data_IF_619631428173
#
_entry.id   IF_619631428173
#
_cell.length_a   1.000
_cell.length_b   1.000
_cell.length_c   1.000
_cell.angle_alpha   90.00
_cell.angle_beta   90.00
_cell.angle_gamma   90.00
#
_symmetry.space_group_name_H-M   'P 1'
#
loop_
_entity.id
_entity.type
_entity.pdbx_description
1 polymer ?
#
# COMPACT_ATOMS: atom_id res chain seq x y z
N UNK A 1 -19.80 -7.83 15.40
CA UNK A 1 -18.62 -8.24 15.47
C UNK A 1 -17.96 -9.16 14.47
N UNK A 2 -16.92 -8.49 13.32
CA UNK A 2 -16.15 -8.84 12.53
C UNK A 2 -14.45 -9.88 13.07
N UNK A 3 -13.97 -10.60 12.11
CA UNK A 3 -12.87 -10.98 12.54
C UNK A 3 -12.64 -11.35 11.19
N UNK A 4 -11.78 -10.73 10.81
CA UNK A 4 -10.94 -11.56 9.17
C UNK A 4 -9.52 -11.86 8.93
N UNK A 5 -9.37 -12.95 8.80
CA UNK A 5 -7.65 -13.41 8.99
C UNK A 5 -7.36 -13.64 7.14
N UNK A 6 -6.30 -12.98 6.86
CA UNK A 6 -5.36 -13.37 5.94
C UNK A 6 -4.09 -14.32 5.80
N UNK A 7 -3.97 -14.93 4.88
CA UNK A 7 -2.28 -15.47 4.98
C UNK A 7 -1.76 -15.84 3.56
N UNK A 8 -1.07 -15.07 3.71
CA UNK A 8 -0.11 -15.17 1.60
C UNK A 8 1.48 -15.32 1.88
N UNK A 9 1.76 -16.09 1.07
CA UNK A 9 2.73 -16.57 0.08
C UNK A 9 3.19 -16.24 -0.99
N UNK A 10 4.33 -15.31 -1.25
CA UNK A 10 4.93 -14.69 -2.14
C UNK A 10 5.93 -14.94 -2.68
N UNK A 11 6.10 -15.06 -4.04
CA UNK A 11 7.81 -15.03 -4.82
C UNK A 11 8.06 -13.80 -5.30
N UNK A 12 9.03 -13.60 -4.90
CA UNK A 12 9.73 -12.10 -5.79
C UNK A 12 10.98 -12.23 -6.64
N UNK A 13 10.15 -11.48 -7.58
CA UNK A 13 11.48 -11.24 -8.69
C UNK A 13 11.81 -9.76 -8.61
N UNK A 14 12.87 -9.21 -8.65
CA UNK A 14 13.67 -7.99 -9.23
C UNK A 14 14.77 -7.87 -10.00
N UNK A 15 14.37 -7.20 -10.73
CA UNK A 15 15.17 -6.64 -12.15
C UNK A 15 15.67 -5.15 -11.78
N UNK A 16 17.08 -5.71 -10.89
CA UNK A 16 17.64 -3.99 -10.60
C UNK A 16 18.20 -3.68 -11.67
N UNK A 17 18.38 -2.35 -11.68
CA UNK A 17 19.11 -1.64 -12.80
C UNK A 17 19.48 -0.29 -11.70
N UNK A 18 20.49 0.00 -11.68
CA UNK A 18 21.47 1.03 -11.16
C UNK A 18 22.07 2.23 -11.72
N UNK A 19 22.46 3.70 -12.22
CA UNK A 19 22.69 4.36 -12.63
C UNK A 19 22.65 4.05 -14.59
N UNK A 20 21.96 3.12 -14.75
CA UNK A 20 22.46 2.42 -16.32
C UNK A 20 23.82 1.49 -16.58
N UNK A 21 24.66 1.49 -15.95
CA UNK A 21 25.35 0.69 -15.51
C UNK A 21 25.70 -0.73 -14.26
N UNK A 22 24.81 -0.93 -13.69
CA UNK A 22 24.84 -1.93 -13.12
C UNK A 22 23.45 -2.56 -13.38
N UNK A 23 23.40 -3.73 -13.17
CA UNK A 23 22.25 -5.08 -13.20
C UNK A 23 22.36 -6.12 -13.03
N UNK A 24 20.70 -6.63 -12.16
CA UNK A 24 21.10 -7.91 -11.63
C UNK A 24 20.07 -8.32 -11.09
N UNK A 25 19.03 -9.59 -11.36
CA UNK A 25 18.00 -10.41 -10.59
C UNK A 25 18.22 -10.73 -9.50
N UNK A 26 17.18 -9.98 -8.23
CA UNK A 26 17.32 -11.12 -7.36
C UNK A 26 15.65 -11.29 -7.06
N UNK A 27 15.87 -12.55 -6.36
CA UNK A 27 14.67 -13.35 -6.28
C UNK A 27 14.12 -13.56 -4.26
N UNK A 28 13.39 -13.80 -4.19
CA UNK A 28 13.15 -13.36 -2.77
C UNK A 28 11.44 -14.86 -2.98
N UNK A 29 11.02 -14.82 -1.09
CA UNK A 29 9.94 -15.13 -0.69
C UNK A 29 9.79 -14.40 0.29
N UNK A 30 8.05 -14.35 0.19
CA UNK A 30 7.22 -13.70 1.19
C UNK A 30 6.63 -14.83 1.65
N UNK A 31 6.21 -14.33 2.89
CA UNK A 31 5.22 -14.88 3.70
C UNK A 31 4.69 -13.60 4.99
N UNK A 32 3.15 -14.03 5.02
CA UNK A 32 2.67 -12.89 5.43
C UNK A 32 1.40 -13.11 5.77
N UNK A 33 0.93 -12.23 7.36
CA UNK A 33 -0.94 -12.45 7.78
C UNK A 33 -1.38 -11.53 8.25
N UNK A 34 -2.38 -11.27 8.13
CA UNK A 34 -2.81 -9.85 8.60
C UNK A 34 -4.19 -10.79 9.41
N UNK A 35 -4.25 -9.75 10.62
CA UNK A 35 -6.02 -9.78 11.58
C UNK A 35 -6.44 -8.41 11.21
N UNK A 36 -7.61 -8.77 11.03
CA UNK A 36 -8.27 -7.39 10.98
C UNK A 36 -9.53 -7.70 11.86
N UNK A 37 -9.89 -6.83 12.83
CA UNK A 37 -10.85 -6.85 14.19
C UNK A 37 -11.49 -5.84 13.26
N UNK A 38 -13.14 -5.33 13.67
CA UNK A 38 -13.87 -4.34 13.51
C UNK A 38 -15.36 -4.66 14.63
N UNK A 39 -15.99 -4.38 14.88
CA UNK A 39 -17.31 -4.12 15.34
C UNK A 39 -18.03 -2.93 14.96
N UNK A 40 -19.29 -2.83 15.73
CA UNK A 40 -19.95 -1.62 15.23
C UNK A 40 -21.16 -0.93 16.39
N UNK A 41 -21.08 -0.06 16.71
CA UNK A 41 -22.09 0.81 18.04
C UNK A 41 -22.46 1.73 17.19
N UNK A 42 -23.58 1.69 17.54
CA UNK A 42 -24.57 3.10 17.36
C UNK A 42 -24.80 3.99 18.48
N UNK A 43 -24.41 4.97 17.98
CA UNK A 43 -24.55 6.44 19.18
C UNK A 43 -25.37 6.95 18.35
N UNK A 44 -26.77 7.04 18.67
CA UNK A 44 -27.67 8.01 18.06
C UNK A 44 -27.69 7.76 16.40
N UNK A 45 -27.56 9.72 16.07
CA UNK A 45 -27.08 9.54 14.40
C UNK A 45 -25.47 8.99 14.01
N UNK A 46 -24.84 8.64 14.76
CA UNK A 46 -23.58 8.47 14.59
C UNK A 46 -23.29 6.70 14.70
N UNK A 47 -22.67 5.95 13.68
CA UNK A 47 -21.85 4.36 13.78
C UNK A 47 -20.36 4.79 14.47
N UNK A 48 -20.13 4.45 15.42
CA UNK A 48 -18.99 4.45 16.00
C UNK A 48 -18.03 2.57 15.42
N UNK A 49 -17.14 2.79 14.59
CA UNK A 49 -16.63 1.25 14.14
C UNK A 49 -15.50 1.31 15.07
N UNK A 50 -15.43 0.96 16.45
CA UNK A 50 -13.62 0.45 16.87
C UNK A 50 -13.32 -0.43 15.75
N UNK A 51 -11.66 -0.34 15.49
CA UNK A 51 -10.91 -1.28 14.18
C UNK A 51 -9.43 -1.53 15.19
N UNK A 52 -9.05 -3.00 14.82
CA UNK A 52 -7.93 -3.10 15.07
C UNK A 52 -7.13 -3.60 13.81
N UNK A 53 -5.58 -3.57 13.64
CA UNK A 53 -5.30 -4.49 12.17
C UNK A 53 -3.88 -4.81 12.70
N UNK A 54 -3.51 -6.28 12.64
CA UNK A 54 -2.30 -6.70 13.01
C UNK A 54 -2.14 -7.06 11.12
N UNK A 55 -0.84 -6.69 10.71
CA UNK A 55 0.18 -7.23 9.50
C UNK A 55 1.63 -7.71 10.42
N UNK A 56 1.74 -8.94 9.57
CA UNK A 56 3.25 -9.51 9.74
C UNK A 56 3.98 -10.09 8.33
N UNK A 57 5.04 -9.62 8.15
CA UNK A 57 5.22 -10.10 7.19
C UNK A 57 6.91 -10.65 7.31
N UNK A 58 7.66 -11.58 6.74
CA UNK A 58 8.87 -12.06 7.04
C UNK A 58 9.29 -12.08 5.30
N UNK A 59 9.83 -11.44 4.70
CA UNK A 59 10.44 -11.57 3.25
C UNK A 59 11.91 -12.24 3.59
N UNK A 60 12.87 -13.26 2.73
CA UNK A 60 14.07 -13.46 3.01
C UNK A 60 14.27 -13.20 0.72
N UNK A 61 15.36 -12.80 0.59
CA UNK A 61 15.67 -12.01 -0.23
C UNK A 61 17.21 -13.24 -0.59
N UNK A 62 17.31 -13.83 -1.65
CA UNK A 62 18.33 -14.45 -2.23
C UNK A 62 19.53 -13.78 -2.12
N UNK A 63 20.96 -14.24 -2.52
CA UNK A 63 22.21 -13.44 -2.84
C UNK A 63 21.69 -13.57 -4.54
N UNK A 64 22.81 -11.95 -4.53
CA UNK A 64 22.57 -11.99 -6.26
C UNK A 64 23.70 -10.71 -6.43
N UNK A 65 24.27 -10.94 -7.59
CA UNK A 65 25.14 -10.20 -7.99
C UNK A 65 24.82 -9.16 -9.01
N UNK A 66 25.31 -7.89 -8.49
CA UNK A 66 25.23 -6.86 -9.55
C UNK A 66 26.56 -6.90 -10.48
N UNK A 67 26.29 -6.91 -11.61
CA UNK A 67 27.22 -6.62 -12.92
C UNK A 67 27.70 -5.01 -13.26
N UNK A 68 28.43 -4.81 -12.94
CA UNK A 68 28.64 -3.10 -13.73
C UNK A 68 29.18 -3.44 -15.37
N UNK A 69 28.80 -2.62 -15.85
CA UNK A 69 28.79 -3.22 -17.47
C UNK A 69 30.49 -2.18 -17.73
N UNK A 70 31.08 -2.89 -18.44
CA UNK A 70 32.49 -2.51 -18.94
C UNK A 70 32.71 -1.24 -19.62
N UNK A 71 31.41 -0.78 -20.28
CA UNK A 71 31.18 0.88 -20.62
C UNK A 71 31.11 1.94 -19.79
N UNK A 72 31.83 1.89 -18.70
CA UNK A 72 32.04 2.74 -17.84
C UNK A 72 33.43 3.11 -17.55
N UNK A 73 34.25 2.74 -18.53
CA UNK A 73 36.05 2.94 -18.35
C UNK A 73 36.37 2.80 -16.95
N UNK A 74 35.96 2.33 -15.69
CA UNK A 74 36.55 1.96 -14.63
C UNK A 74 36.63 0.74 -14.83
N UNK A 75 37.51 -0.01 -13.40
CA UNK A 75 37.43 -1.43 -13.28
C UNK A 75 36.63 -2.10 -12.65
N UNK A 76 36.16 -2.67 -13.66
CA UNK A 76 34.64 -3.88 -13.57
C UNK A 76 34.84 -4.41 -12.30
N UNK A 77 33.89 -4.06 -10.88
CA UNK A 77 34.18 -4.71 -10.21
C UNK A 77 32.59 -5.58 -9.50
N UNK A 78 32.22 -6.83 -10.03
CA UNK A 78 30.98 -7.10 -9.63
C UNK A 78 30.69 -6.73 -8.04
N UNK A 79 29.62 -6.57 -7.90
CA UNK A 79 29.06 -6.59 -6.28
C UNK A 79 27.98 -7.61 -5.82
N UNK A 80 28.60 -8.64 -5.18
CA UNK A 80 27.90 -9.42 -4.52
C UNK A 80 27.05 -9.20 -3.10
N UNK A 81 25.59 -9.03 -3.51
CA UNK A 81 24.90 -8.64 -2.42
C UNK A 81 24.22 -10.40 -1.64
N UNK A 82 24.85 -10.13 -0.19
CA UNK A 82 24.67 -11.37 0.45
C UNK A 82 23.02 -11.91 0.39
N UNK A 83 22.41 -13.03 1.04
CA UNK A 83 21.36 -13.36 1.39
C UNK A 83 20.81 -12.64 2.73
N UNK A 84 19.48 -11.91 2.28
CA UNK A 84 18.61 -11.08 3.78
C UNK A 84 17.47 -11.58 4.53
N UNK A 85 17.10 -11.57 5.29
CA UNK A 85 16.07 -11.75 6.12
C UNK A 85 15.69 -9.87 7.02
N UNK A 86 14.25 -9.95 6.34
CA UNK A 86 13.44 -8.50 7.49
C UNK A 86 12.47 -8.83 8.04
N UNK A 87 11.81 -8.42 8.88
CA UNK A 87 10.74 -8.45 8.68
C UNK A 87 9.68 -6.96 8.55
N UNK A 88 8.51 -6.85 8.01
CA UNK A 88 7.73 -5.70 7.97
C UNK A 88 6.10 -6.43 8.74
N UNK A 89 5.90 -5.33 9.21
CA UNK A 89 4.55 -5.58 9.99
C UNK A 89 3.86 -4.06 10.66
N UNK A 90 2.25 -4.08 10.89
CA UNK A 90 2.42 -2.83 11.42
C UNK A 90 1.30 -3.05 12.31
N UNK A 91 0.94 -2.73 13.43
CA UNK A 91 -0.48 -2.92 14.05
C UNK A 91 -0.98 -1.32 13.95
N UNK A 92 -2.35 -1.74 14.09
CA UNK A 92 -3.47 -0.36 13.91
C UNK A 92 -4.50 -0.53 14.80
N UNK A 93 -5.04 0.21 15.88
CA UNK A 93 -6.11 0.58 16.29
C UNK A 93 -6.82 1.96 15.97
N UNK A 94 -8.35 1.77 16.44
CA UNK A 94 -8.88 3.27 16.24
C UNK A 94 -10.17 2.69 16.06
N UNK A 95 -10.93 4.35 15.42
CA UNK A 95 -12.12 4.30 15.39
C UNK A 95 -12.48 4.13 13.74
N UNK A 96 -13.46 4.27 13.52
CA UNK A 96 -14.31 5.01 12.15
C UNK A 96 -15.53 5.35 12.73
N UNK A 97 -16.04 6.92 12.18
CA UNK A 97 -17.21 7.37 12.49
C UNK A 97 -18.20 7.47 11.14
N UNK A 98 -18.91 7.49 11.22
CA UNK A 98 -20.09 7.28 9.84
C UNK A 98 -21.76 7.71 10.46
N UNK A 99 -22.09 8.60 9.72
CA UNK A 99 -23.35 8.88 10.63
C UNK A 99 -24.41 8.29 9.19
N UNK A 100 -25.69 8.42 9.91
CA UNK A 100 -26.44 7.94 8.95
C UNK A 100 -26.96 8.65 7.83
N UNK A 101 -27.69 8.36 6.96
CA UNK A 101 -27.65 8.52 5.37
C UNK A 101 -28.05 9.64 5.69
N UNK A 102 -28.22 10.40 4.99
CA UNK A 102 -28.99 11.88 4.73
C UNK A 102 -29.35 11.62 2.93
N UNK A 103 -30.96 11.68 3.20
CA UNK A 103 -31.59 11.65 2.02
C UNK A 103 -31.69 12.88 1.41
N UNK A 104 -31.38 12.95 0.15
CA UNK A 104 -32.06 14.31 -0.29
C UNK A 104 -32.63 13.36 -1.37
N UNK A 105 -33.27 14.53 -2.43
CA UNK A 105 -33.80 14.53 -3.94
C UNK A 105 -33.09 14.33 -4.97
N UNK A 106 -32.03 13.89 -4.66
CA UNK A 106 -30.68 13.44 -5.73
C UNK A 106 -30.73 11.72 -5.57
N UNK A 107 -30.72 11.97 -4.25
CA UNK A 107 -29.88 10.26 -3.86
C UNK A 107 -29.61 10.56 -2.35
N UNK A 108 -28.63 9.74 -2.19
CA UNK A 108 -27.94 9.98 -0.60
C UNK A 108 -26.89 10.48 -1.05
N UNK A 109 -26.40 10.90 0.80
CA UNK A 109 -24.74 11.46 1.29
C UNK A 109 -24.63 11.09 2.92
N UNK A 110 -23.91 10.45 2.76
CA UNK A 110 -22.94 9.86 3.92
C UNK A 110 -21.73 10.12 4.54
N UNK A 111 -21.41 11.19 5.06
CA UNK A 111 -20.51 12.19 5.67
C UNK A 111 -19.74 10.55 6.74
N UNK A 112 -18.29 10.56 6.29
CA UNK A 112 -17.41 9.36 7.20
C UNK A 112 -16.24 10.33 7.59
N UNK A 113 -15.33 9.85 8.90
CA UNK A 113 -13.89 9.92 9.22
C UNK A 113 -13.42 8.83 9.91
N UNK A 114 -12.29 9.30 10.45
CA UNK A 114 -11.92 8.22 11.30
C UNK A 114 -10.26 8.60 12.08
N UNK A 115 -9.94 8.00 13.21
CA UNK A 115 -8.93 8.06 13.92
C UNK A 115 -8.26 7.15 14.20
N UNK A 116 -6.98 6.60 13.85
CA UNK A 116 -5.92 5.49 13.99
C UNK A 116 -4.78 5.87 14.23
N UNK A 117 -3.97 5.13 15.30
CA UNK A 117 -3.13 4.91 15.53
C UNK A 117 -2.20 3.58 15.15
N UNK A 118 -0.92 4.28 13.94
CA UNK A 118 -0.80 3.08 13.54
C UNK A 118 0.66 3.08 13.92
N UNK A 119 1.60 1.88 14.29
CA UNK A 119 2.41 1.39 15.19
C UNK A 119 3.08 0.46 13.86
N UNK A 120 4.48 1.32 13.75
CA UNK A 120 5.53 -0.48 12.43
C UNK A 120 6.46 -1.25 13.45
N UNK A 121 6.37 -2.05 12.87
CA UNK A 121 6.93 -3.46 13.48
C UNK A 121 7.89 -3.83 12.85
N UNK A 122 8.49 -2.70 11.34
CA UNK A 122 9.21 -2.89 10.66
C UNK A 122 10.52 -2.79 11.02
N UNK A 123 11.41 -4.01 11.02
CA UNK A 123 12.48 -4.35 11.26
C UNK A 123 13.38 -3.34 10.15
N UNK A 124 14.55 -2.77 10.63
CA UNK A 124 15.75 -2.40 9.83
C UNK A 124 16.31 -2.96 8.80
N UNK A 125 16.79 -2.90 7.84
CA UNK A 125 17.06 -3.71 6.69
C UNK A 125 18.60 -3.58 6.59
N UNK A 126 19.54 -4.78 6.96
CA UNK A 126 20.71 -4.83 6.88
C UNK A 126 21.22 -4.98 5.84
N UNK A 127 21.82 -3.92 4.02
CA UNK A 127 21.64 -4.80 3.28
C UNK A 127 23.73 -5.11 3.52
N UNK A 128 24.48 -6.56 3.47
CA UNK A 128 25.63 -7.27 3.15
C UNK A 128 26.39 -7.48 1.51
N UNK A 129 27.49 -6.41 1.61
CA UNK A 129 27.77 -6.67 0.27
C UNK A 129 29.40 -7.01 0.05
N UNK A 130 29.93 -7.70 -1.24
CA UNK A 130 30.96 -7.75 -1.36
C UNK A 130 31.43 -7.83 -2.69
N UNK A 131 32.75 -6.84 -2.72
CA UNK A 131 33.05 -6.25 -3.78
C UNK A 131 34.31 -7.74 -4.54
N UNK A 132 33.55 -8.32 -5.93
CA UNK A 132 34.24 -9.36 -6.60
C UNK A 132 36.13 -9.30 -6.24
N UNK A 133 36.46 -10.54 -5.56
CA UNK A 133 37.63 -10.70 -5.04
C UNK A 133 38.32 -9.83 -4.13
N UNK A 134 37.05 -9.08 -3.02
CA UNK A 134 37.16 -8.64 -2.04
C UNK A 134 37.16 -9.63 -1.09
N UNK A 135 37.46 -10.09 0.29
CA UNK A 135 36.94 -10.77 1.31
C UNK A 135 36.39 -9.50 2.29
N UNK A 136 36.48 -8.39 2.53
CA UNK A 136 35.73 -7.77 3.23
C UNK A 136 34.38 -7.31 3.21
N UNK A 137 33.25 -7.98 4.11
CA UNK A 137 32.11 -8.09 4.04
C UNK A 137 31.35 -6.32 4.54
N UNK A 138 30.85 -5.15 3.51
CA UNK A 138 30.63 -4.02 3.75
C UNK A 138 28.95 -4.54 4.60
N UNK A 139 28.12 -3.43 5.33
CA UNK A 139 27.23 -3.50 5.79
C UNK A 139 26.71 -2.10 5.77
N UNK A 140 25.56 -1.85 5.29
CA UNK A 140 24.85 -0.70 5.15
C UNK A 140 23.20 -1.33 5.55
N UNK A 141 23.05 -0.07 6.78
CA UNK A 141 21.84 -0.25 7.31
C UNK A 141 20.47 0.92 6.63
N UNK A 142 19.64 0.27 6.49
CA UNK A 142 18.53 0.76 5.93
C UNK A 142 17.46 0.73 6.71
N UNK A 143 17.26 1.63 7.42
CA UNK A 143 16.21 2.53 8.68
C UNK A 143 15.11 2.27 8.21
N UNK A 144 13.90 1.68 8.57
CA UNK A 144 12.39 1.99 7.96
C UNK A 144 12.22 3.36 8.11
N UNK A 145 11.83 3.69 6.72
CA UNK A 145 11.61 5.47 6.84
C UNK A 145 10.21 5.83 7.35
N UNK A 146 9.47 4.99 7.91
CA UNK A 146 8.33 5.49 8.98
C UNK A 146 8.34 5.30 10.65
N UNK A 147 8.31 6.56 10.70
CA UNK A 147 8.26 6.68 12.50
C UNK A 147 7.19 5.11 12.88
N UNK A 148 7.99 4.88 14.33
CA UNK A 148 7.18 3.61 14.62
C UNK A 148 5.90 4.06 15.74
N UNK A 149 5.60 5.38 15.35
CA UNK A 149 4.34 5.79 15.95
C UNK A 149 3.85 6.85 14.98
N UNK A 150 2.47 6.64 14.75
CA UNK A 150 2.02 7.37 13.42
C UNK A 150 0.70 7.62 14.01
N UNK A 151 -0.21 8.86 14.12
CA UNK A 151 -1.46 9.36 14.53
C UNK A 151 -2.31 9.55 12.46
N UNK A 152 -2.96 8.56 12.11
CA UNK A 152 -3.49 8.57 11.11
C UNK A 152 -5.31 9.14 11.31
N UNK A 153 -5.57 10.27 10.94
CA UNK A 153 -6.81 10.93 10.70
C UNK A 153 -7.42 10.77 9.43
N UNK A 154 -8.67 10.78 9.19
CA UNK A 154 -9.45 10.65 7.70
C UNK A 154 -10.89 11.79 8.02
N UNK A 155 -11.04 11.98 6.81
CA UNK A 155 -12.49 12.98 6.59
C UNK A 155 -12.57 12.92 5.54
N UNK A 156 -13.95 12.58 5.08
CA UNK A 156 -15.05 12.00 3.63
C UNK A 156 -16.30 12.06 4.05
N UNK A 157 -17.18 11.43 2.79
CA UNK A 157 -18.44 11.50 2.44
C UNK A 157 -18.52 10.24 1.18
N UNK A 158 -19.27 9.72 1.39
CA UNK A 158 -19.62 9.01 0.22
C UNK A 158 -21.40 9.59 -0.59
N UNK A 159 -21.22 9.77 -1.83
CA UNK A 159 -22.58 10.41 -2.36
C UNK A 159 -23.37 8.97 -3.26
N UNK A 160 -24.85 8.64 -3.17
CA UNK A 160 -25.02 7.79 -3.90
C UNK A 160 -26.54 8.36 -4.79
N UNK A 161 -26.01 8.89 -6.05
CA UNK A 161 -27.21 9.16 -6.75
C UNK A 161 -28.21 7.58 -7.15
N UNK A 162 -29.59 8.63 -7.47
CA UNK A 162 -30.31 7.92 -7.95
C UNK A 162 -30.65 6.53 -8.84
N UNK A 163 -29.73 7.23 -9.86
CA UNK A 163 -28.74 6.70 -11.17
C UNK A 163 -27.90 5.69 -10.72
N UNK A 164 -27.60 5.50 -9.81
CA UNK A 164 -26.43 4.36 -9.23
C UNK A 164 -25.14 5.26 -9.35
N UNK A 165 -25.07 6.04 -9.54
CA UNK A 165 -23.77 6.59 -9.60
C UNK A 165 -23.01 7.04 -8.14
N UNK A 166 -22.06 6.72 -7.93
CA UNK A 166 -21.47 7.00 -6.35
C UNK A 166 -20.21 7.93 -5.99
N UNK A 167 -20.13 8.96 -5.71
CA UNK A 167 -19.05 9.33 -5.59
C UNK A 167 -18.45 9.70 -4.19
N UNK A 168 -17.08 8.98 -3.75
CA UNK A 168 -16.77 8.94 -2.44
C UNK A 168 -15.59 9.91 -2.59
N UNK A 169 -15.53 10.67 -1.56
CA UNK A 169 -13.65 11.56 -1.34
C UNK A 169 -13.53 11.38 0.00
N UNK A 170 -12.18 10.94 0.62
CA UNK A 170 -11.47 11.06 1.68
C UNK A 170 -10.19 11.62 1.48
N UNK A 171 -10.45 12.26 2.65
CA UNK A 171 -8.94 13.25 2.96
C UNK A 171 -8.25 12.42 4.30
N UNK A 172 -7.07 12.29 4.16
CA UNK A 172 -6.29 11.22 4.85
C UNK A 172 -5.20 11.99 5.25
N UNK A 173 -4.54 12.11 6.20
CA UNK A 173 -3.52 12.61 6.93
C UNK A 173 -2.75 11.87 8.06
N UNK A 174 -1.58 11.71 7.91
CA UNK A 174 -0.72 11.06 8.68
C UNK A 174 0.56 11.78 9.43
N UNK A 175 0.29 12.01 10.69
CA UNK A 175 1.21 12.28 11.25
C UNK A 175 2.27 11.47 12.25
N UNK A 176 3.93 11.97 12.53
CA UNK A 176 4.19 11.17 13.24
C UNK A 176 4.28 11.67 14.72
N UNK A 177 4.03 10.65 15.41
CA UNK A 177 3.87 10.98 17.06
C UNK A 177 4.91 11.16 17.76
N UNK A 178 6.29 10.44 17.03
CA UNK A 178 7.96 10.35 18.08
C UNK A 178 8.75 10.84 17.09
N UNK A 179 9.33 11.90 17.91
CA UNK A 179 10.30 12.63 17.06
C UNK A 179 11.72 11.70 17.29
N UNK A 180 12.04 10.79 16.96
CA UNK A 180 12.98 9.47 16.24
C UNK A 180 14.23 10.13 15.48
N UNK A 181 14.97 10.91 15.40
CA UNK A 181 15.79 12.11 14.91
C UNK A 181 16.83 11.94 13.62
N UNK A 182 16.35 10.48 13.12
CA UNK A 182 17.09 10.23 12.10
C UNK A 182 15.97 9.77 11.05
N UNK A 183 15.07 9.82 11.06
CA UNK A 183 13.88 10.08 9.56
C UNK A 183 13.48 11.36 9.94
N UNK A 184 13.40 11.38 8.23
CA UNK A 184 12.92 13.00 8.26
C UNK A 184 11.56 13.07 8.04
N UNK A 185 10.85 14.41 9.32
CA UNK A 185 9.31 13.99 9.65
C UNK A 185 8.58 13.92 8.23
N UNK A 186 7.82 13.01 7.64
CA UNK A 186 6.54 13.25 6.69
C UNK A 186 5.69 13.23 7.50
N UNK A 187 4.76 13.89 7.36
CA UNK A 187 3.57 14.71 7.35
C UNK A 187 2.92 14.02 6.21
N UNK A 188 2.50 13.18 6.00
CA UNK A 188 1.62 12.55 4.62
C UNK A 188 0.30 13.07 4.57
N UNK A 189 -0.22 13.64 3.16
CA UNK A 189 -1.26 14.00 2.99
C UNK A 189 -2.09 13.50 1.70
N UNK A 190 -2.71 12.71 1.96
CA UNK A 190 -3.63 11.86 0.99
C UNK A 190 -5.25 12.59 0.44
N UNK A 191 -5.59 12.71 -0.91
CA UNK A 191 -6.99 12.76 -0.91
C UNK A 191 -7.20 12.25 -1.89
N UNK A 192 -8.40 11.35 -1.95
CA UNK A 192 -8.57 10.02 -2.71
C UNK A 192 -10.11 10.79 -3.33
N UNK A 193 -10.29 10.30 -4.35
CA UNK A 193 -11.46 10.30 -5.11
C UNK A 193 -11.70 9.38 -6.06
N UNK A 194 -13.38 8.59 -5.53
CA UNK A 194 -13.67 7.58 -6.18
C UNK A 194 -14.71 7.69 -6.80
N UNK A 195 -15.01 7.47 -8.42
CA UNK A 195 -15.85 7.42 -8.93
C UNK A 195 -16.74 5.77 -9.40
N UNK A 196 -17.67 5.38 -9.01
CA UNK A 196 -18.63 4.17 -9.34
C UNK A 196 -19.83 4.28 -9.97
N UNK A 197 -20.35 3.63 -10.39
CA UNK A 197 -21.20 3.64 -11.35
C UNK A 197 -21.60 1.89 -11.03
N UNK A 198 -22.80 1.53 -10.04
CA UNK A 198 -23.13 0.40 -10.58
C UNK A 198 -24.36 0.27 -11.17
N UNK A 199 -24.70 -0.29 -12.58
CA UNK A 199 -25.19 -0.76 -13.29
C UNK A 199 -25.72 -1.69 -13.40
N UNK A 200 -27.12 -2.41 -12.47
CA UNK A 200 -26.92 -3.75 -12.21
C UNK A 200 -25.76 -4.19 -11.30
N UNK A 201 -26.25 -5.54 -10.38
CA UNK A 201 -25.02 -5.86 -9.69
C UNK A 201 -23.86 -6.49 -10.07
N UNK A 202 -23.81 -6.32 -11.69
CA UNK A 202 -22.72 -7.54 -11.77
C UNK A 202 -21.52 -6.27 -12.49
N UNK A 203 -21.67 -5.12 -12.63
CA UNK A 203 -20.36 -3.97 -13.62
C UNK A 203 -20.16 -3.30 -12.25
N UNK A 204 -18.71 -2.81 -11.96
CA UNK A 204 -18.96 -1.94 -11.10
C UNK A 204 -17.50 -1.09 -12.06
N UNK A 205 -17.77 0.48 -12.00
CA UNK A 205 -16.43 1.10 -12.27
C UNK A 205 -15.72 2.00 -11.57
N UNK A 206 -14.65 1.91 -11.14
CA UNK A 206 -13.66 2.81 -10.06
C UNK A 206 -12.74 3.49 -10.67
N UNK A 207 -13.11 4.55 -10.45
CA UNK A 207 -11.51 5.84 -10.90
C UNK A 207 -11.07 6.66 -9.46
N UNK A 208 -10.07 6.02 -8.90
CA UNK A 208 -9.36 6.00 -7.87
C UNK A 208 -8.45 7.32 -8.30
N UNK A 209 -7.80 8.34 -7.83
CA UNK A 209 -7.30 9.87 -8.20
C UNK A 209 -6.44 10.16 -6.44
N UNK A 210 -4.77 10.18 -6.89
CA UNK A 210 -4.47 10.88 -5.20
C UNK A 210 -3.44 11.59 -6.61
N UNK A 211 -3.91 13.51 -5.82
CA UNK A 211 -3.38 14.08 -6.46
C UNK A 211 -2.46 14.64 -5.52
N UNK A 212 -2.13 14.16 -4.12
CA UNK A 212 -0.95 14.83 -3.24
C UNK A 212 0.13 13.65 -3.25
N UNK A 213 0.09 12.87 -3.33
CA UNK A 213 1.11 11.78 -2.80
C UNK A 213 2.05 11.57 -3.64
N UNK A 214 1.40 10.78 -4.85
CA UNK A 214 1.69 10.20 -6.11
C UNK A 214 1.08 10.60 -7.21
N UNK A 215 0.51 11.60 -7.56
CA UNK A 215 -0.12 11.88 -8.66
C UNK A 215 -0.95 10.55 -9.41
N UNK A 216 -1.24 9.51 -9.05
CA UNK A 216 -1.44 8.25 -9.40
C UNK A 216 -2.70 8.44 -9.85
N UNK A 217 -3.19 7.68 -10.84
CA UNK A 217 -4.70 7.43 -11.05
C UNK A 217 -4.85 5.77 -11.05
N UNK A 218 -5.69 5.38 -10.41
CA UNK A 218 -6.20 3.99 -10.44
C UNK A 218 -7.42 3.86 -11.34
N UNK A 219 -7.34 3.56 -12.13
CA UNK A 219 -8.60 2.73 -13.05
C UNK A 219 -9.12 0.51 -12.89
N UNK A 220 -10.07 1.05 -12.02
CA UNK A 220 -10.62 -0.44 -12.15
C UNK A 220 -12.10 -0.32 -12.59
N UNK A 221 -12.52 -1.77 -13.19
CA UNK A 221 -13.70 -2.03 -13.61
C UNK A 221 -13.69 -3.80 -13.10
N UNK A 222 -14.71 -3.75 -12.60
CA UNK A 222 -14.89 -5.60 -12.13
C UNK A 222 -16.65 -5.72 -12.66
N UNK A 223 -16.21 -6.97 -13.20
CA UNK A 223 -17.86 -7.84 -13.62
C UNK A 223 -17.54 -8.77 -12.92
N UNK A 224 -18.86 -9.68 -12.33
CA UNK A 224 -19.39 -10.90 -12.30
C UNK A 224 -20.07 -11.66 -13.36
N UNK A 225 -19.55 -12.49 -14.23
CA UNK A 225 -19.91 -13.43 -15.06
C UNK A 225 -20.13 -14.78 -14.82
N UNK A 226 -21.14 -15.44 -14.81
CA UNK A 226 -21.32 -16.59 -13.83
C UNK A 226 -20.85 -17.38 -12.65
N UNK A 227 -20.79 -15.84 -11.77
CA UNK A 227 -20.11 -16.27 -10.32
C UNK A 227 -19.02 -16.25 -10.48
N UNK A 228 -18.43 -16.01 -12.01
CA UNK A 228 -16.91 -15.26 -11.27
C UNK A 228 -16.32 -14.14 -11.62
N UNK A 229 -16.04 -13.33 -10.28
CA UNK A 229 -15.57 -12.16 -10.53
C UNK A 229 -13.98 -11.92 -11.30
N UNK A 230 -14.38 -11.06 -12.70
CA UNK A 230 -13.48 -10.73 -13.48
C UNK A 230 -12.87 -9.04 -12.96
N UNK A 231 -11.91 -8.93 -12.22
CA UNK A 231 -11.11 -7.28 -12.31
C UNK A 231 -10.16 -7.10 -13.33
N UNK A 232 -10.42 -5.87 -13.52
CA UNK A 232 -9.27 -5.28 -14.11
C UNK A 232 -8.70 -4.06 -13.58
N UNK A 233 -7.35 -3.81 -13.25
CA UNK A 233 -6.89 -2.37 -12.24
C UNK A 233 -5.80 -1.89 -13.16
N UNK A 234 -5.87 -0.84 -13.84
CA UNK A 234 -4.57 0.26 -14.53
C UNK A 234 -4.43 1.38 -13.28
N UNK A 235 -3.02 1.17 -13.16
CA UNK A 235 -2.09 2.26 -12.58
C UNK A 235 -1.54 3.08 -12.90
N UNK A 236 -1.64 4.23 -13.36
CA UNK A 236 -0.21 5.29 -13.81
C UNK A 236 -0.27 6.44 -13.23
N UNK A 237 0.89 6.39 -13.42
CA UNK A 237 1.63 7.67 -12.60
C UNK A 237 1.70 8.89 -13.50
N UNK A 238 1.11 10.27 -12.95
CA UNK A 238 1.00 10.75 -13.78
C UNK A 238 2.71 12.15 -14.00
N UNK A 239 3.34 11.78 -13.07
CA UNK A 239 4.85 12.10 -13.05
C UNK A 239 5.76 11.35 -13.86
N UNK A 240 5.64 10.27 -14.50
CA UNK A 240 5.89 9.45 -15.30
C UNK A 240 5.63 8.65 -16.16
N UNK A 241 4.95 9.12 -16.90
CA UNK A 241 4.00 8.47 -18.44
C UNK A 241 4.24 7.06 -18.57
N UNK A 242 5.81 6.79 -18.45
CA UNK A 242 6.23 5.26 -19.04
C UNK A 242 5.86 4.55 -17.75
N UNK A 243 6.01 4.47 -16.46
CA UNK A 243 4.88 3.71 -15.80
C UNK A 243 3.42 3.52 -15.76
N UNK A 244 3.01 2.25 -15.87
CA UNK A 244 1.97 1.85 -15.97
C UNK A 244 1.74 0.92 -15.46
N UNK A 245 0.92 0.13 -15.01
CA UNK A 245 0.69 -1.37 -14.60
C UNK A 245 -0.50 -1.76 -14.98
N UNK A 246 -1.19 -2.49 -15.44
CA UNK A 246 -2.19 -3.26 -15.53
C UNK A 246 -1.98 -4.64 -14.91
N UNK A 247 -2.86 -5.35 -14.05
CA UNK A 247 -3.30 -6.68 -13.73
C UNK A 247 -4.78 -6.71 -13.54
N UNK A 248 -4.94 -7.87 -14.71
CA UNK A 248 -6.23 -8.58 -14.67
C UNK A 248 -6.47 -9.86 -13.23
N UNK A 249 -7.38 -10.09 -12.50
CA UNK A 249 -7.79 -10.89 -11.31
C UNK A 249 -8.65 -11.31 -11.78
N UNK A 250 -9.05 -12.64 -11.41
CA UNK A 250 -10.13 -13.36 -11.48
C UNK A 250 -9.77 -14.57 -10.12
N UNK A 251 -11.59 -14.53 -9.31
CA UNK A 251 -11.50 -14.77 -8.24
C UNK A 251 -13.33 -15.34 -8.30
N UNK A 252 -13.38 -16.64 -8.08
CA UNK A 252 -14.71 -17.26 -7.59
C UNK A 252 -15.30 -17.97 -6.71
#
# INVERSE_FOLDING_TARGET
QYINAVVGLSHLWYDHRYMGNLSGERKGKQAFATINYRTEDKYGILNVTPTGKLTYGVTRLSEFTDFLSKASGLPARDVIYKEDTFTSGELAAGFLFETDIIETDQGTVQPMGGIEILYDLTSDVDYKYVYQGGTHVNKETIHSPFSRQNLKTSLGFEAIHLNGFTVSTEYQRIIRLNDDSEAPGFTTDTFIIKFSRSKEEDNQFALNYDPINAHQTNLSYSKNIHGLDFKINSNQSLENSSEYFTNIEVSG
#
